data_IF_373203553409
#
_entry.id   IF_373203553409
#
_cell.length_a   1.000
_cell.length_b   1.000
_cell.length_c   1.000
_cell.angle_alpha   90.00
_cell.angle_beta   90.00
_cell.angle_gamma   90.00
#
_symmetry.space_group_name_H-M   'P 1'
#
loop_
_entity.id
_entity.type
_entity.pdbx_description
1 polymer ?
#
# COMPACT_ATOMS: atom_id res chain seq x y z
N UNK A 1 -12.86 -12.16 7.09
CA UNK A 1 -11.84 -13.53 7.24
C UNK A 1 -12.47 -14.90 6.85
N UNK A 2 -11.41 -15.98 7.09
CA UNK A 2 -12.07 -16.83 6.36
C UNK A 2 -11.26 -18.46 7.37
N UNK A 3 -11.60 -19.39 7.47
CA UNK A 3 -10.45 -20.94 7.81
C UNK A 3 -10.70 -21.47 6.67
N UNK A 4 -11.06 -21.40 5.24
CA UNK A 4 -10.95 -22.49 4.05
C UNK A 4 -10.60 -21.62 3.32
N UNK A 5 -10.52 -20.70 3.24
CA UNK A 5 -10.20 -19.71 2.22
C UNK A 5 -11.44 -20.30 1.23
N UNK A 6 -12.34 -20.52 0.96
CA UNK A 6 -13.41 -20.37 0.19
C UNK A 6 -14.60 -19.93 0.31
N UNK A 7 -14.78 -19.70 2.04
CA UNK A 7 -15.96 -18.77 2.53
C UNK A 7 -15.28 -17.74 3.61
N UNK A 8 -15.90 -16.42 2.95
CA UNK A 8 -15.50 -15.24 3.88
C UNK A 8 -16.42 -14.21 3.88
N UNK A 9 -16.34 -14.25 5.33
CA UNK A 9 -16.63 -13.00 6.56
C UNK A 9 -16.43 -12.06 6.58
N UNK A 10 -16.96 -10.54 6.18
CA UNK A 10 -16.37 -8.93 6.44
C UNK A 10 -16.16 -8.97 7.98
N UNK A 11 -15.07 -8.43 7.91
CA UNK A 11 -14.37 -8.29 9.19
C UNK A 11 -15.70 -6.84 10.41
N UNK A 12 -16.17 -5.94 8.81
CA UNK A 12 -16.20 -4.87 9.37
C UNK A 12 -17.94 -4.89 7.89
N UNK A 13 -18.81 -3.95 8.15
CA UNK A 13 -19.73 -3.37 7.08
C UNK A 13 -19.02 -2.25 6.62
N UNK A 14 -18.33 -1.18 7.49
CA UNK A 14 -17.50 0.10 7.33
C UNK A 14 -16.31 -0.09 6.66
N UNK A 15 -15.81 0.39 5.76
CA UNK A 15 -14.46 0.38 5.16
C UNK A 15 -12.97 0.50 6.37
N UNK A 16 -11.85 -0.19 6.06
CA UNK A 16 -10.96 -0.13 6.95
C UNK A 16 -10.82 1.15 6.98
N UNK A 17 -10.56 1.32 5.57
CA UNK A 17 -9.94 2.71 4.79
C UNK A 17 -10.63 3.58 4.07
N UNK A 18 -11.35 4.34 4.28
CA UNK A 18 -12.44 5.21 4.17
C UNK A 18 -11.87 5.90 2.79
N UNK A 19 -12.49 6.83 2.05
CA UNK A 19 -11.56 7.88 1.31
C UNK A 19 -11.89 9.19 1.92
N UNK A 20 -10.90 10.32 1.50
CA UNK A 20 -10.67 11.08 2.18
C UNK A 20 -10.28 11.43 3.90
N UNK A 21 -10.09 12.59 4.51
CA UNK A 21 -10.66 13.80 3.74
C UNK A 21 -9.98 14.52 3.36
N UNK A 22 -8.52 14.08 2.63
CA UNK A 22 -7.93 14.70 2.24
C UNK A 22 -8.13 14.78 0.43
N UNK A 23 -7.58 15.55 -0.22
CA UNK A 23 -7.37 15.47 -1.48
C UNK A 23 -7.79 14.36 -2.07
N UNK A 24 -6.21 14.42 -2.14
CA UNK A 24 -5.34 13.66 -2.68
C UNK A 24 -6.61 11.58 -2.73
N UNK A 25 -7.18 11.36 -1.80
CA UNK A 25 -7.96 10.11 -1.65
C UNK A 25 -8.94 10.46 -2.12
N UNK A 26 -10.04 11.58 -2.17
CA UNK A 26 -11.23 11.72 -1.83
C UNK A 26 -12.14 11.11 -3.00
N UNK A 27 -12.04 10.41 -3.88
CA UNK A 27 -12.72 10.05 -4.74
C UNK A 27 -12.43 8.32 -5.13
N UNK A 28 -11.53 7.98 -4.72
CA UNK A 28 -10.72 6.96 -4.79
C UNK A 28 -9.53 6.15 -3.67
N UNK A 29 -10.03 4.99 -3.19
CA UNK A 29 -9.13 4.27 -2.47
C UNK A 29 -9.22 2.47 -2.67
N UNK A 30 -8.01 2.06 -3.45
CA UNK A 30 -7.75 1.03 -3.22
C UNK A 30 -6.42 0.09 -2.75
N UNK A 31 -6.75 -0.92 -2.33
CA UNK A 31 -5.04 -1.22 -1.82
C UNK A 31 -4.52 -2.26 -2.51
N UNK A 32 -3.31 -2.33 -3.12
CA UNK A 32 -2.61 -2.56 -3.62
C UNK A 32 -1.68 -4.04 -3.13
N UNK A 33 -1.35 -3.98 -2.05
CA UNK A 33 0.02 -4.45 -1.27
C UNK A 33 -0.24 -4.29 0.41
N UNK A 34 -0.12 -5.14 0.98
CA UNK A 34 -0.32 -5.33 2.50
C UNK A 34 1.12 -5.57 2.69
N UNK A 35 1.94 -5.61 3.62
CA UNK A 35 3.64 -6.29 4.04
C UNK A 35 3.91 -5.81 5.45
N UNK A 36 4.53 -6.67 6.31
CA UNK A 36 5.00 -6.37 7.24
C UNK A 36 6.28 -6.15 7.92
N UNK A 37 6.84 -5.29 8.75
CA UNK A 37 7.72 -4.39 8.77
C UNK A 37 7.91 -3.92 10.23
N UNK A 38 8.70 -4.67 11.11
CA UNK A 38 9.75 -4.27 11.95
C UNK A 38 8.31 -4.33 13.03
N UNK A 39 7.40 -5.13 12.72
CA UNK A 39 6.12 -5.49 13.81
C UNK A 39 4.89 -4.44 13.35
N UNK A 40 4.86 -4.42 12.30
CA UNK A 40 3.75 -2.82 11.65
C UNK A 40 3.65 -2.96 10.52
N UNK A 41 2.18 -2.96 10.50
CA UNK A 41 1.41 -3.12 8.38
C UNK A 41 1.70 -2.51 8.01
N UNK A 42 2.18 -2.31 7.07
CA UNK A 42 2.20 -1.27 6.09
C UNK A 42 1.06 -1.35 4.43
N UNK A 43 0.18 -0.92 4.10
CA UNK A 43 -0.77 -0.78 2.86
C UNK A 43 0.04 -0.04 1.83
N UNK A 44 0.04 -0.43 0.80
CA UNK A 44 0.71 0.41 -0.23
C UNK A 44 -0.38 0.78 -0.71
N UNK A 45 -1.53 1.26 -1.26
CA UNK A 45 -2.74 1.69 -1.81
C UNK A 45 -2.46 2.60 -3.09
N UNK A 46 -3.20 2.50 -3.98
CA UNK A 46 -3.45 3.67 -5.04
C UNK A 46 -5.09 4.28 -4.52
N UNK A 47 -5.00 5.73 -4.72
CA UNK A 47 -5.90 6.55 -4.87
C UNK A 47 -5.82 7.56 -5.25
N UNK A 48 -7.34 8.07 -5.97
CA UNK A 48 -7.95 9.28 -6.87
C UNK A 48 -8.34 10.51 -6.32
N UNK A 49 -7.48 11.34 -6.63
CA UNK A 49 -8.20 13.12 -6.41
C UNK A 49 -9.43 13.40 -7.16
N UNK A 50 -9.69 12.78 -8.59
CA UNK A 50 -10.16 13.54 -9.24
C UNK A 50 -11.67 11.91 -9.25
N UNK A 51 -13.06 13.04 -9.12
CA UNK A 51 -14.05 12.34 -9.05
C UNK A 51 -14.23 11.33 -10.35
N UNK A 52 -14.00 11.31 -11.63
CA UNK A 52 -13.99 10.55 -12.73
C UNK A 52 -13.25 9.71 -12.64
N UNK A 53 -11.94 9.23 -11.46
CA UNK A 53 -11.05 8.29 -11.35
C UNK A 53 -9.93 8.23 -12.50
N UNK A 54 -9.63 9.42 -13.28
CA UNK A 54 -9.56 9.75 -14.33
C UNK A 54 -7.43 9.36 -14.08
N UNK A 55 -7.23 10.02 -12.88
CA UNK A 55 -5.89 9.85 -12.54
C UNK A 55 -6.04 9.34 -10.88
N UNK A 56 -4.51 8.34 -10.79
CA UNK A 56 -4.34 7.32 -10.11
C UNK A 56 -2.86 8.29 -9.28
N UNK A 57 -2.43 7.78 -8.10
CA UNK A 57 -1.19 7.92 -7.19
C UNK A 57 -0.97 6.95 -6.30
N UNK A 58 0.25 6.54 -5.93
CA UNK A 58 0.63 5.82 -4.79
C UNK A 58 0.53 6.52 -3.56
N UNK A 59 -0.41 5.74 -2.68
CA UNK A 59 0.13 5.83 -1.11
C UNK A 59 0.35 5.05 -0.39
N UNK A 60 0.52 5.39 1.25
CA UNK A 60 0.97 4.54 2.29
C UNK A 60 -0.29 4.96 3.30
N UNK A 61 -0.35 3.72 3.91
CA UNK A 61 -0.89 3.50 5.08
C UNK A 61 -0.46 2.92 6.04
N UNK A 62 -0.26 3.16 7.79
CA UNK A 62 0.14 1.69 8.33
C UNK A 62 -1.13 1.23 8.99
N UNK A 63 -0.55 0.28 10.07
CA UNK A 63 -1.46 -0.76 10.67
C UNK A 63 -0.91 -1.16 12.01
N UNK A 64 -1.60 -1.46 13.13
CA UNK A 64 -0.84 -2.37 13.80
C UNK A 64 -1.68 -3.45 14.25
N UNK A 65 -3.04 -3.91 13.60
CA UNK A 65 -4.05 -4.99 13.67
C UNK A 65 -4.61 -5.19 12.51
N UNK A 66 -4.64 -4.56 11.33
CA UNK A 66 -5.17 -4.79 9.88
C UNK A 66 -7.07 -4.03 10.08
N UNK A 67 -7.28 -3.49 10.70
CA UNK A 67 -8.49 -2.66 10.79
C UNK A 67 -8.10 -1.55 10.99
N UNK A 68 -7.49 -0.94 11.89
CA UNK A 68 -7.31 0.56 12.15
C UNK A 68 -6.25 1.06 11.33
N UNK A 69 -6.39 2.03 10.06
CA UNK A 69 -5.18 1.81 9.40
C UNK A 69 -5.15 3.80 9.45
N UNK A 70 -3.97 3.94 9.68
CA UNK A 70 -3.63 5.70 9.83
C UNK A 70 -2.65 5.84 8.40
N UNK A 71 -3.34 7.11 7.80
CA UNK A 71 -2.89 7.22 6.28
C UNK A 71 -1.61 7.94 7.02
N UNK A 72 -0.09 7.99 5.87
CA UNK A 72 0.83 8.64 6.05
C UNK A 72 0.83 10.22 6.12
N UNK A 73 1.05 11.08 6.88
CA UNK A 73 1.01 12.56 6.48
C UNK A 73 1.52 13.36 5.33
N UNK A 74 2.75 12.24 4.97
CA UNK A 74 3.79 12.38 3.23
C UNK A 74 2.59 12.45 2.07
N UNK A 75 2.12 11.69 2.24
CA UNK A 75 0.74 10.97 0.92
C UNK A 75 0.60 12.31 -0.22
N UNK A 76 0.56 12.15 -1.13
CA UNK A 76 0.60 11.07 -1.84
C UNK A 76 2.56 10.49 -2.23
N UNK A 77 3.02 9.24 -2.27
CA UNK A 77 4.11 8.55 -2.08
C UNK A 77 4.97 9.01 -3.55
N UNK A 78 4.03 9.02 -4.47
CA UNK A 78 3.97 8.99 -5.77
C UNK A 78 2.69 9.68 -6.37
N UNK A 79 2.91 11.42 -6.36
CA UNK A 79 1.82 11.89 -6.87
C UNK A 79 1.38 11.52 -7.91
N UNK A 80 0.28 12.14 -8.83
CA UNK A 80 -0.23 11.50 -10.37
C UNK A 80 0.76 12.43 -11.08
N UNK A 81 0.98 11.71 -12.16
CA UNK A 81 2.17 12.08 -12.86
C UNK A 81 0.90 12.52 -14.30
N UNK A 82 0.61 13.75 -14.91
CA UNK A 82 0.13 14.11 -15.70
C UNK A 82 0.31 13.63 -16.93
N UNK A 83 1.67 13.12 -17.82
CA UNK A 83 1.93 12.07 -18.74
C UNK A 83 1.33 10.44 -18.76
N UNK A 84 1.34 10.27 -17.28
CA UNK A 84 1.10 8.77 -17.46
C UNK A 84 0.23 9.32 -15.67
N UNK A 85 -1.25 9.25 -16.16
CA UNK A 85 -2.14 9.24 -14.96
C UNK A 85 -2.79 7.80 -14.62
N UNK A 86 -2.38 7.02 -14.55
CA UNK A 86 -2.81 5.48 -14.20
C UNK A 86 -1.32 5.00 -13.55
N UNK A 87 -0.16 5.43 -13.51
CA UNK A 87 1.08 4.88 -12.51
C UNK A 87 0.67 4.59 -11.66
N UNK A 88 -0.14 3.59 -10.76
CA UNK A 88 -0.07 3.89 -9.14
C UNK A 88 0.01 2.30 -8.28
N UNK A 89 -0.67 1.40 -8.97
CA UNK A 89 -0.52 0.39 -8.93
C UNK A 89 0.93 -0.25 -7.83
N UNK A 90 1.20 -0.45 -6.92
CA UNK A 90 2.43 -0.38 -6.00
C UNK A 90 2.27 -2.16 -5.26
N UNK A 91 4.02 -2.11 -5.85
CA UNK A 91 4.46 -3.36 -5.44
C UNK A 91 6.07 -3.36 -4.57
N UNK A 92 5.51 -3.78 -3.66
CA UNK A 92 7.62 -3.62 -2.65
C UNK A 92 8.10 -4.61 -2.74
N UNK A 93 9.02 -4.62 -3.32
CA UNK A 93 10.03 -6.14 -2.93
C UNK A 93 11.58 -5.39 -2.82
N UNK A 94 12.03 -6.44 -1.44
CA UNK A 94 12.99 -6.08 -1.23
C UNK A 94 13.68 -7.21 -2.29
N UNK A 95 14.90 -6.96 -2.51
CA UNK A 95 15.85 -7.66 -3.17
C UNK A 95 17.06 -8.00 -2.96
N UNK A 96 17.41 -8.24 -0.81
CA UNK A 96 18.44 -8.90 -0.69
C UNK A 96 19.38 -7.80 -0.13
N UNK A 97 19.19 -6.41 -0.58
CA UNK A 97 20.20 -5.27 -0.30
C UNK A 97 18.86 -3.95 0.39
N UNK A 98 18.21 -3.85 -0.70
CA UNK A 98 17.07 -2.83 -0.49
C UNK A 98 15.44 -3.38 -1.07
N UNK A 99 14.78 -1.78 -0.81
CA UNK A 99 13.67 -2.43 -1.17
C UNK A 99 13.47 -1.46 -2.74
N UNK A 100 12.57 -2.22 -3.70
CA UNK A 100 12.32 -1.67 -5.03
C UNK A 100 10.48 -1.40 -5.10
N UNK A 101 10.14 -0.47 -5.14
CA UNK A 101 8.87 -0.22 -5.26
C UNK A 101 8.65 0.01 -6.90
N UNK A 102 7.86 -1.53 -7.31
CA UNK A 102 7.45 -1.52 -8.32
C UNK A 102 5.82 -0.66 -8.74
N UNK A 103 5.75 -0.04 -9.77
CA UNK A 103 4.62 1.09 -10.39
C UNK A 103 4.21 0.48 -11.41
N UNK A 104 3.12 -0.44 -11.97
CA UNK A 104 2.35 -0.65 -12.62
C UNK A 104 1.51 0.24 -13.53
N UNK A 105 0.90 -0.14 -14.78
CA UNK A 105 -0.18 0.81 -15.80
C UNK A 105 0.98 2.28 -16.31
N UNK A 106 0.33 2.52 -17.79
CA UNK A 106 0.58 1.77 -18.67
C UNK A 106 1.82 0.83 -18.83
N UNK A 107 3.17 1.20 -18.20
CA UNK A 107 4.41 0.22 -18.18
C UNK A 107 5.21 -0.13 -16.84
N UNK A 108 6.13 -0.69 -16.32
CA UNK A 108 6.47 -1.28 -15.35
C UNK A 108 7.71 -0.08 -14.87
N UNK A 109 7.47 0.71 -13.90
CA UNK A 109 8.67 1.47 -13.48
C UNK A 109 9.04 1.13 -11.85
N UNK A 110 10.57 1.10 -11.85
CA UNK A 110 10.92 0.45 -10.95
C UNK A 110 11.65 1.69 -10.30
N UNK A 111 11.41 1.85 -8.46
CA UNK A 111 12.02 2.51 -7.88
C UNK A 111 12.64 1.97 -6.83
N UNK A 112 14.08 2.61 -6.46
CA UNK A 112 14.51 2.10 -5.03
C UNK A 112 14.97 2.59 -3.88
N UNK A 113 14.54 1.85 -2.50
CA UNK A 113 14.58 2.68 -1.05
C UNK A 113 16.47 3.68 -1.84
N UNK A 114 16.26 5.04 -0.98
CA UNK A 114 17.33 5.75 -0.86
C UNK A 114 18.20 4.97 -0.02
N UNK A 115 17.94 4.36 1.21
CA UNK A 115 18.39 3.57 2.27
C UNK A 115 18.93 2.18 2.11
N UNK A 116 19.95 1.68 1.95
CA UNK A 116 20.08 -0.12 2.12
C UNK A 116 19.01 -0.49 2.99
N UNK A 117 18.64 -1.62 3.50
CA UNK A 117 17.68 -2.06 4.65
C UNK A 117 18.37 -3.51 4.45
N UNK A 118 18.71 -4.02 5.23
CA UNK A 118 19.04 -5.20 5.83
C UNK A 118 18.42 -5.79 6.58
N UNK A 119 17.54 -7.43 6.13
CA UNK A 119 16.61 -8.10 6.54
C UNK A 119 16.92 -8.35 8.19
N UNK A 120 16.24 -8.23 9.24
CA UNK A 120 16.31 -8.68 10.15
C UNK A 120 17.04 -10.02 10.32
N UNK A 121 17.64 -10.49 10.86
CA UNK A 121 18.05 -11.91 10.81
C UNK A 121 16.85 -12.54 11.05
N UNK A 122 16.27 -13.74 10.70
CA UNK A 122 15.17 -14.35 10.83
C UNK A 122 15.84 -14.76 12.32
N UNK A 123 14.86 -13.97 13.21
CA UNK A 123 14.83 -14.85 14.81
C UNK A 123 14.80 -15.86 14.31
N UNK A 124 15.57 -17.33 14.32
CA UNK A 124 14.86 -19.01 14.47
C UNK A 124 13.91 -18.51 15.60
N UNK A 125 12.22 -18.54 15.90
CA UNK A 125 11.80 -19.03 16.87
C UNK A 125 10.84 -19.77 16.57
N UNK A 126 11.04 -20.91 17.16
CA UNK A 126 11.07 -22.19 18.05
C UNK A 126 9.03 -21.56 17.74
N UNK A 127 8.16 -22.36 16.93
CA UNK A 127 6.33 -22.29 17.04
C UNK A 127 6.72 -23.49 18.33
N UNK A 128 5.64 -23.03 19.68
CA UNK A 128 5.22 -24.44 19.68
C UNK A 128 4.19 -25.47 19.29
#
# INVERSE_FOLDING_TARGET
TSRDLRTFTNVSDEPVLACGPQDYDRHGVAFDQVVTYCGRYYAYYHSSPAADRSTWQTCLATSRDLVHWEKYAGNPLLPVDPLHPKRSSATLVHDGTRHRLYTTHPDVRVRFSVQLVRRPARTEGTDP
#
